data_IF_622310047616
#
_entry.id   IF_622310047616
#
_cell.length_a   1.000
_cell.length_b   1.000
_cell.length_c   1.000
_cell.angle_alpha   90.00
_cell.angle_beta   90.00
_cell.angle_gamma   90.00
#
_symmetry.space_group_name_H-M   'P 1'
#
loop_
_entity.id
_entity.type
_entity.pdbx_description
1 polymer ?
#
# COMPACT_ATOMS: atom_id res chain seq x y z
N UNK A 1 4.06 -46.65 -12.89
CA UNK A 1 3.46 -45.12 -12.99
C UNK A 1 3.40 -44.36 -11.66
N UNK A 2 3.75 -43.33 -11.45
CA UNK A 2 2.98 -42.62 -10.44
C UNK A 2 2.49 -41.46 -10.70
N UNK A 3 1.39 -41.19 -10.56
CA UNK A 3 0.87 -39.67 -10.57
C UNK A 3 1.52 -38.31 -9.85
N UNK A 4 2.46 -37.70 -10.62
CA UNK A 4 3.30 -37.09 -9.97
C UNK A 4 1.95 -35.59 -9.82
N UNK A 5 2.66 -35.50 -8.02
CA UNK A 5 1.10 -34.13 -7.57
C UNK A 5 2.13 -33.65 -7.68
N UNK A 6 1.19 -32.32 -8.57
CA UNK A 6 1.18 -30.61 -8.70
C UNK A 6 0.92 -30.29 -7.37
N UNK A 7 1.59 -30.28 -6.71
CA UNK A 7 1.09 -29.28 -5.48
C UNK A 7 1.21 -28.05 -6.46
N UNK A 8 0.17 -27.44 -6.46
CA UNK A 8 -0.05 -26.25 -6.54
C UNK A 8 -0.05 -25.09 -5.47
N UNK A 9 1.63 -25.03 -5.65
CA UNK A 9 2.17 -24.37 -4.67
C UNK A 9 2.00 -22.53 -4.78
N UNK A 10 0.42 -22.38 -5.38
CA UNK A 10 0.44 -20.84 -5.01
C UNK A 10 -0.88 -20.29 -3.88
N UNK A 11 -0.63 -21.02 -2.84
CA UNK A 11 -1.43 -20.50 -1.79
C UNK A 11 -1.23 -19.85 -0.90
N UNK A 12 -1.65 -18.88 -1.43
CA UNK A 12 -1.53 -17.08 -0.80
C UNK A 12 -0.47 -16.38 -0.96
N UNK A 13 -0.96 -15.64 -1.46
CA UNK A 13 -0.03 -14.18 -1.65
C UNK A 13 0.09 -13.67 -0.49
N UNK A 14 0.54 -13.18 0.43
CA UNK A 14 0.31 -12.37 1.53
C UNK A 14 -0.30 -11.63 1.92
N UNK A 15 -1.75 -11.78 2.51
CA UNK A 15 -2.89 -11.53 2.52
C UNK A 15 -2.26 -9.38 3.04
N UNK A 16 -1.70 -8.53 2.22
CA UNK A 16 -1.84 -7.19 2.58
C UNK A 16 -3.06 -6.62 3.52
N UNK A 17 -2.99 -6.21 4.84
CA UNK A 17 -3.56 -5.58 5.39
C UNK A 17 -4.13 -4.58 5.25
N UNK A 18 -5.32 -3.88 5.09
CA UNK A 18 -5.85 -2.33 4.92
C UNK A 18 -5.47 -2.00 6.18
N UNK A 19 -4.63 -0.71 6.03
CA UNK A 19 -4.58 -0.35 7.45
C UNK A 19 -5.70 0.84 7.97
N UNK A 20 -6.06 1.42 8.52
CA UNK A 20 -6.59 2.50 9.33
C UNK A 20 -5.69 3.52 9.97
N UNK A 21 -6.15 4.96 10.41
CA UNK A 21 -5.63 5.90 10.84
C UNK A 21 -5.06 5.04 12.37
N UNK A 22 -5.70 4.24 12.97
CA UNK A 22 -6.20 4.20 14.58
C UNK A 22 -5.17 2.82 14.85
N UNK A 23 -4.55 1.99 13.49
CA UNK A 23 -4.18 1.00 14.00
C UNK A 23 -2.15 1.28 12.99
N UNK A 24 -1.85 2.54 12.86
CA UNK A 24 -0.57 2.75 12.64
C UNK A 24 -0.39 3.31 13.55
N UNK A 25 1.04 3.09 14.40
CA UNK A 25 1.87 3.65 15.60
C UNK A 25 3.22 4.09 14.56
N UNK A 26 3.55 3.73 13.83
CA UNK A 26 4.67 4.64 13.15
C UNK A 26 4.90 3.66 11.59
N UNK A 27 5.26 4.44 10.52
CA UNK A 27 5.75 3.89 9.68
C UNK A 27 7.30 3.56 9.73
N UNK A 28 7.20 2.41 9.17
CA UNK A 28 8.72 1.64 9.11
C UNK A 28 9.49 1.37 7.72
N UNK A 29 8.47 1.31 6.75
CA UNK A 29 9.03 1.21 5.78
C UNK A 29 8.39 1.77 4.63
N UNK A 30 8.60 2.85 3.23
CA UNK A 30 7.78 3.20 2.14
C UNK A 30 8.19 1.75 1.08
N UNK A 31 7.04 1.06 0.57
CA UNK A 31 7.16 -0.19 -0.61
C UNK A 31 6.55 0.81 -2.03
N UNK A 32 6.23 1.92 -2.49
CA UNK A 32 5.16 2.35 -3.23
C UNK A 32 3.76 2.74 -3.34
N UNK A 33 3.50 2.72 -4.52
CA UNK A 33 1.58 3.49 -4.58
C UNK A 33 1.25 1.53 -5.31
N UNK A 34 0.31 0.80 -4.91
CA UNK A 34 0.19 0.13 -5.60
C UNK A 34 -1.59 0.89 -6.43
N UNK A 35 -1.10 0.47 -7.71
CA UNK A 35 -2.20 0.93 -8.71
C UNK A 35 -2.85 -0.58 -9.28
N UNK A 36 -4.55 -0.18 -9.04
CA UNK A 36 -5.21 -1.01 -9.37
C UNK A 36 -5.86 -0.61 -10.93
N UNK A 37 -6.66 -1.11 -11.70
CA UNK A 37 -7.55 -0.75 -12.66
C UNK A 37 -8.74 -0.86 -12.17
N UNK A 38 -9.35 -1.64 -11.27
CA UNK A 38 -10.40 -2.18 -10.76
C UNK A 38 -10.41 -1.24 -9.34
N UNK A 39 -9.36 -1.12 -8.44
CA UNK A 39 -9.62 -0.37 -6.91
C UNK A 39 -8.77 1.18 -7.02
N UNK A 40 -8.99 1.99 -6.04
CA UNK A 40 -8.67 3.31 -5.70
C UNK A 40 -7.04 2.88 -5.51
N UNK A 41 -6.06 4.17 -6.51
CA UNK A 41 -4.92 3.79 -5.87
C UNK A 41 -4.58 3.86 -4.37
N UNK A 42 -3.50 2.81 -4.00
CA UNK A 42 -3.50 2.56 -2.52
C UNK A 42 -1.70 3.04 -2.19
N UNK A 43 -1.41 3.32 -1.17
CA UNK A 43 0.10 3.54 -1.06
C UNK A 43 0.68 1.74 -0.33
N UNK A 44 1.44 1.17 -0.35
CA UNK A 44 2.08 0.08 0.15
C UNK A 44 3.08 0.58 1.36
N UNK A 45 3.06 -0.14 2.58
CA UNK A 45 3.92 0.33 3.48
C UNK A 45 4.41 -0.81 4.23
N UNK A 46 5.37 -0.75 5.30
CA UNK A 46 5.37 -1.50 6.09
C UNK A 46 5.22 -0.33 7.83
N UNK A 47 4.08 -0.97 8.21
CA UNK A 47 3.99 -0.16 9.76
C UNK A 47 3.98 -1.11 10.80
N UNK A 48 4.68 -0.01 11.95
CA UNK A 48 4.11 -0.91 13.22
C UNK A 48 3.28 -0.70 13.74
N UNK A 49 2.89 -1.49 14.54
CA UNK A 49 1.02 -1.69 15.27
C UNK A 49 1.47 -2.41 16.86
N UNK A 50 0.34 -2.25 17.24
CA UNK A 50 0.23 -2.79 18.75
C UNK A 50 1.03 -4.50 18.48
N UNK A 51 0.63 -5.05 17.56
CA UNK A 51 0.74 -6.35 17.38
C UNK A 51 2.40 -6.98 17.08
N UNK A 52 3.10 -5.99 16.40
CA UNK A 52 4.26 -5.66 15.90
C UNK A 52 4.35 -4.94 14.20
N UNK A 53 4.92 -5.38 13.46
CA UNK A 53 5.18 -4.83 12.53
C UNK A 53 4.76 -5.41 11.20
N UNK A 54 4.00 -4.58 10.42
CA UNK A 54 2.77 -5.63 9.40
C UNK A 54 2.62 -5.00 8.09
N UNK A 55 2.75 -5.64 6.88
CA UNK A 55 2.73 -4.95 5.73
C UNK A 55 1.68 -4.84 5.22
N UNK A 56 0.97 -3.88 4.86
CA UNK A 56 0.28 -3.51 4.40
C UNK A 56 -0.33 -1.92 3.37
N UNK A 57 -1.38 -1.80 3.23
CA UNK A 57 -2.20 -0.44 2.02
C UNK A 57 -2.68 0.04 3.08
N UNK A 58 -2.48 1.84 2.65
CA UNK A 58 -3.96 2.67 2.87
C UNK A 58 -3.81 3.53 1.75
N UNK A 59 -5.26 4.35 2.05
CA UNK A 59 -4.97 5.34 1.42
C UNK A 59 -4.29 6.35 1.35
N UNK A 60 -3.92 7.44 0.79
CA UNK A 60 -2.97 8.64 0.64
C UNK A 60 -3.35 9.03 1.86
N UNK A 61 -4.02 9.78 2.19
CA UNK A 61 -4.65 10.62 3.64
C UNK A 61 -4.04 9.33 5.12
N UNK A 62 -4.49 8.90 4.76
CA UNK A 62 -4.59 7.61 6.18
C UNK A 62 -2.87 7.74 6.33
N UNK A 63 -2.09 7.51 5.15
CA UNK A 63 -0.62 7.31 5.10
C UNK A 63 0.43 8.72 5.78
N UNK A 64 0.05 9.67 5.06
CA UNK A 64 0.55 10.99 5.10
C UNK A 64 0.75 11.81 7.08
N UNK A 65 -0.74 10.53 7.18
CA UNK A 65 -0.73 11.48 8.96
C UNK A 65 0.39 10.57 9.71
N UNK A 66 0.85 9.46 9.04
CA UNK A 66 1.28 8.12 10.06
C UNK A 66 2.76 8.81 10.54
N UNK A 67 3.40 8.95 11.86
CA UNK A 67 4.61 9.08 12.19
C UNK A 67 5.59 8.59 11.69
N UNK A 68 6.24 9.58 10.76
CA UNK A 68 7.56 8.91 9.76
C UNK A 68 7.19 8.52 8.28
N UNK A 69 6.40 8.80 8.30
CA UNK A 69 5.94 8.43 6.56
C UNK A 69 6.41 9.46 5.74
N UNK A 70 6.76 10.76 6.13
CA UNK A 70 7.60 11.60 5.32
C UNK A 70 9.36 10.87 5.08
N UNK A 71 9.57 10.59 6.48
CA UNK A 71 10.96 10.38 6.34
C UNK A 71 11.41 8.49 5.52
N UNK A 72 10.10 7.86 5.91
CA UNK A 72 10.01 6.77 4.53
C UNK A 72 9.65 6.98 3.30
N UNK A 73 9.25 7.80 2.79
CA UNK A 73 9.21 8.58 1.21
C UNK A 73 10.50 9.12 0.52
N UNK A 74 11.16 9.81 1.97
CA UNK A 74 12.48 10.86 1.31
C UNK A 74 13.90 9.70 1.10
N UNK A 75 13.16 8.30 1.65
CA UNK A 75 14.13 7.57 1.71
C UNK A 75 14.34 6.32 0.78
N UNK A 76 13.42 6.72 -0.28
CA UNK A 76 13.15 5.97 -1.09
C UNK A 76 13.40 6.72 -2.36
N UNK A 77 14.13 8.15 -2.18
CA UNK A 77 14.14 8.68 -3.35
C UNK A 77 12.85 9.33 -3.41
N UNK A 78 12.05 8.95 -3.40
CA UNK A 78 10.63 9.41 -4.05
C UNK A 78 10.02 10.91 -3.31
N UNK A 79 9.11 12.15 -3.89
CA UNK A 79 8.63 13.27 -3.03
C UNK A 79 6.83 12.96 -2.63
N UNK A 80 6.90 12.67 -1.69
CA UNK A 80 5.26 13.19 -1.67
C UNK A 80 4.92 13.90 -1.87
N UNK A 81 5.21 15.50 -2.38
CA UNK A 81 4.07 15.88 -3.71
C UNK A 81 3.61 15.03 -4.76
N UNK A 82 4.67 14.85 -5.11
CA UNK A 82 4.70 13.94 -6.67
C UNK A 82 3.64 12.64 -6.08
N UNK A 83 3.73 11.87 -5.13
CA UNK A 83 3.16 10.74 -4.48
C UNK A 83 1.62 11.31 -4.26
N UNK A 84 1.40 12.56 -3.82
CA UNK A 84 0.17 13.20 -3.30
C UNK A 84 -0.09 13.83 -5.15
N UNK A 85 0.03 13.80 -5.93
CA UNK A 85 -0.64 14.81 -7.35
C UNK A 85 -1.09 13.16 -8.07
N UNK A 86 0.50 12.38 -8.01
CA UNK A 86 -0.42 10.96 -8.83
C UNK A 86 -1.92 10.48 -8.27
N UNK A 87 -1.39 10.29 -6.85
CA UNK A 87 -2.95 9.75 -6.31
C UNK A 87 -4.02 10.91 -6.40
N UNK A 88 -3.84 11.64 -6.63
CA UNK A 88 -5.36 12.85 -6.78
C UNK A 88 -5.36 13.00 -8.18
N UNK A 89 -4.46 12.63 -8.93
CA UNK A 89 -4.59 13.03 -10.59
C UNK A 89 -5.53 11.68 -10.91
N UNK A 90 -5.11 10.12 -10.48
CA UNK A 90 -5.55 9.29 -10.66
C UNK A 90 -7.41 9.22 -10.47
N UNK A 91 -7.56 9.55 -9.41
CA UNK A 91 -8.46 10.05 -8.72
C UNK A 91 -10.07 10.79 -9.12
N UNK A 92 -9.38 11.55 -10.19
CA UNK A 92 -9.86 12.25 -11.17
C UNK A 92 -10.01 11.52 -12.25
N UNK A 93 -9.42 10.85 -12.69
CA UNK A 93 -9.32 10.10 -14.20
C UNK A 93 -10.09 9.13 -13.90
N UNK A 94 -10.18 8.54 -12.89
CA UNK A 94 -11.19 7.05 -12.49
C UNK A 94 -12.62 7.88 -12.42
N UNK A 95 -12.55 9.40 -11.60
CA UNK A 95 -13.90 9.56 -11.89
C UNK A 95 -14.46 10.00 -13.08
N UNK A 96 -13.54 10.43 -14.14
CA UNK A 96 -13.84 10.68 -15.42
C UNK A 96 -14.38 9.88 -16.14
N UNK A 97 -13.60 8.14 -16.10
CA UNK A 97 -14.05 6.90 -16.78
C UNK A 97 -14.92 6.07 -16.59
N UNK A 98 -15.66 6.32 -15.41
CA UNK A 98 -16.82 5.91 -15.07
C UNK A 98 -18.62 6.96 -15.47
N UNK A 99 -18.11 8.04 -16.22
CA UNK A 99 -19.26 8.18 -16.53
C UNK A 99 -19.67 8.43 -17.84
#
# INVERSE_FOLDING_TARGET
>A
MSPERHVSEFESQPRLLQFTDDEIEKIDKYHGLRLSRKDLPSVLFSAKTKNGIWIGSSDWHTFIKAQGARAAVEQEDESLEVLALTTSFMLSLFSVMYY
#
